data_IF_046835246405
#
_entry.id   IF_046835246405
#
_cell.length_a   1.000
_cell.length_b   1.000
_cell.length_c   1.000
_cell.angle_alpha   90.00
_cell.angle_beta   90.00
_cell.angle_gamma   90.00
#
_symmetry.space_group_name_H-M   'P 1'
#
loop_
_entity.id
_entity.type
_entity.pdbx_description
1 polymer ?
#
# COMPACT_ATOMS: atom_id res chain seq x y z
N UNK A 1 -1.75 -15.00 10.22
CA UNK A 1 -2.68 -13.57 10.32
C UNK A 1 -3.02 -12.77 9.80
N UNK A 2 -3.85 -12.01 9.49
CA UNK A 2 -3.91 -10.47 8.77
C UNK A 2 -3.77 -9.15 9.61
N UNK A 3 -3.26 -8.57 8.74
CA UNK A 3 -3.13 -7.13 9.27
C UNK A 3 -3.63 -5.98 8.47
N UNK A 4 -4.63 -5.03 9.05
CA UNK A 4 -5.45 -4.28 8.26
C UNK A 4 -4.39 -3.13 8.52
N UNK A 5 -4.47 -2.36 7.10
CA UNK A 5 -3.71 -0.93 7.23
C UNK A 5 -4.44 0.12 7.18
N UNK A 6 -4.09 0.76 7.91
CA UNK A 6 -5.13 2.11 7.89
C UNK A 6 -4.29 2.75 6.66
N UNK A 7 -4.64 4.19 6.25
CA UNK A 7 -4.45 5.21 5.36
C UNK A 7 -3.41 5.96 5.74
N UNK A 8 -2.91 5.99 7.03
CA UNK A 8 -1.79 6.95 7.62
C UNK A 8 -0.37 5.99 7.51
N UNK A 9 -0.90 4.81 7.81
CA UNK A 9 0.15 4.12 7.60
C UNK A 9 0.77 3.83 6.31
N UNK A 10 0.00 3.81 4.98
CA UNK A 10 0.43 3.62 3.68
C UNK A 10 0.67 4.78 3.38
N UNK A 11 0.25 6.07 3.69
CA UNK A 11 0.83 7.26 3.48
C UNK A 11 2.56 8.02 4.16
N UNK A 12 2.34 7.07 5.11
CA UNK A 12 3.96 7.56 5.92
C UNK A 12 5.08 6.19 4.96
N UNK A 13 4.32 5.00 4.92
CA UNK A 13 5.07 4.48 3.85
C UNK A 13 5.49 4.65 2.90
N UNK A 14 4.72 5.17 1.69
CA UNK A 14 4.78 5.51 0.48
C UNK A 14 5.71 7.38 0.41
N UNK A 15 5.30 7.86 1.44
CA UNK A 15 6.00 9.68 1.53
C UNK A 15 7.74 9.69 1.87
N UNK A 16 7.53 8.14 2.71
CA UNK A 16 9.16 8.49 3.68
C UNK A 16 10.35 7.07 3.08
N UNK A 17 9.24 6.32 2.48
CA UNK A 17 10.53 5.08 2.15
C UNK A 17 10.36 4.81 0.79
N UNK A 18 11.41 5.73 0.03
CA UNK A 18 11.86 4.97 -1.74
C UNK A 18 11.73 4.03 -1.86
N UNK A 19 11.60 3.50 -2.80
CA UNK A 19 11.95 1.82 -3.46
C UNK A 19 13.29 1.73 -3.72
N UNK A 20 14.08 2.72 -4.61
CA UNK A 20 15.40 2.80 -4.94
C UNK A 20 16.29 2.70 -3.57
N UNK A 21 15.77 3.38 -2.46
CA UNK A 21 16.91 3.75 -1.04
C UNK A 21 16.14 2.36 0.14
N UNK A 22 15.00 1.86 -0.22
CA UNK A 22 14.51 0.58 0.78
C UNK A 22 14.59 -0.87 -0.20
N UNK A 23 14.98 -0.90 -1.28
CA UNK A 23 14.57 -2.13 -2.32
C UNK A 23 14.13 -3.17 -1.35
N UNK A 24 14.63 -3.59 -0.42
CA UNK A 24 14.53 -4.50 0.64
C UNK A 24 13.00 -4.86 1.63
N UNK A 25 12.69 -3.50 1.73
CA UNK A 25 11.57 -3.34 2.28
C UNK A 25 10.30 -3.32 1.31
N UNK A 26 10.28 -3.00 -0.05
CA UNK A 26 9.28 -2.90 -1.09
C UNK A 26 8.82 -4.44 -1.47
N UNK A 27 9.89 -5.18 -1.55
CA UNK A 27 10.07 -6.58 -2.12
C UNK A 27 9.37 -7.26 -0.91
N UNK A 28 9.46 -7.26 0.39
CA UNK A 28 8.80 -8.11 1.40
C UNK A 28 7.27 -7.55 1.64
N UNK A 29 7.35 -6.04 1.60
CA UNK A 29 5.75 -5.66 1.95
C UNK A 29 4.44 -6.09 0.67
N UNK A 30 5.17 -6.09 -0.22
CA UNK A 30 4.60 -6.64 -1.79
C UNK A 30 4.61 -7.87 -1.93
N UNK A 31 5.09 -8.82 -1.29
CA UNK A 31 5.03 -10.32 -0.94
C UNK A 31 3.83 -9.99 0.13
N UNK A 32 4.16 -9.32 0.82
CA UNK A 32 2.70 -9.51 2.28
C UNK A 32 1.69 -9.09 1.85
N UNK A 33 1.47 -7.69 0.88
CA UNK A 33 0.00 -7.94 0.11
C UNK A 33 -0.43 -8.79 -0.69
N UNK A 34 0.75 -9.48 -1.98
CA UNK A 34 0.38 -10.42 -2.93
C UNK A 34 -0.19 -12.08 -1.91
N UNK A 35 0.27 -12.50 -0.27
CA UNK A 35 0.15 -13.23 0.45
C UNK A 35 -1.41 -13.04 1.14
N UNK A 36 -1.93 -11.84 0.81
CA UNK A 36 -3.22 -11.40 1.65
C UNK A 36 -2.76 -11.12 3.16
N UNK A 37 -1.64 -10.89 3.56
CA UNK A 37 -1.16 -11.30 4.89
C UNK A 37 -1.71 -9.74 5.72
N UNK A 38 -1.14 -8.78 4.27
CA UNK A 38 -1.63 -6.83 4.77
C UNK A 38 -2.50 -7.11 3.58
N UNK A 39 -3.86 -6.58 4.29
CA UNK A 39 -5.03 -6.10 3.59
C UNK A 39 -5.36 -4.55 4.03
N UNK A 40 -6.25 -4.19 3.45
CA UNK A 40 -6.85 -2.93 3.78
C UNK A 40 -8.70 -2.46 3.13
N UNK A 41 -9.54 -1.92 3.87
CA UNK A 41 -10.73 -2.07 3.96
C UNK A 41 -11.04 -0.96 2.34
N UNK A 42 -11.88 -1.23 1.82
CA UNK A 42 -12.54 0.05 0.88
C UNK A 42 -12.39 1.27 1.33
N UNK A 43 -12.35 1.85 2.04
CA UNK A 43 -12.40 3.11 2.39
C UNK A 43 -11.13 3.65 2.59
N UNK A 44 -10.15 2.90 3.13
CA UNK A 44 -8.95 3.23 2.63
C UNK A 44 -8.52 3.51 1.10
N UNK A 45 -8.99 2.77 0.25
CA UNK A 45 -9.00 2.67 -1.26
C UNK A 45 -9.60 4.19 -1.57
N UNK A 46 -10.63 4.15 -1.04
CA UNK A 46 -11.31 5.53 -1.20
C UNK A 46 -10.41 6.93 -0.90
N UNK A 47 -10.35 6.84 -0.08
CA UNK A 47 -9.50 8.12 0.45
C UNK A 47 -8.05 8.22 -0.10
N UNK A 48 -7.08 6.86 -0.26
CA UNK A 48 -6.09 7.76 -0.58
C UNK A 48 -5.97 7.53 -2.55
N UNK A 49 -7.34 6.77 -3.19
CA UNK A 49 -6.46 7.03 -4.72
C UNK A 49 -7.03 8.09 -5.73
N UNK A 50 -7.37 9.20 -4.62
CA UNK A 50 -7.82 10.21 -5.13
C UNK A 50 -6.65 11.17 -5.57
N UNK A 51 -5.62 10.92 -5.05
CA UNK A 51 -4.45 12.27 -5.03
C UNK A 51 -3.91 12.51 -6.53
N UNK A 52 -3.76 11.07 -7.50
CA UNK A 52 -2.42 11.46 -8.43
C UNK A 52 -1.17 11.40 -8.06
N UNK A 53 -0.77 10.45 -6.80
CA UNK A 53 0.57 10.61 -6.34
C UNK A 53 0.72 8.89 -6.60
N UNK A 54 2.25 8.45 -6.61
CA UNK A 54 3.05 7.33 -6.25
C UNK A 54 2.01 6.41 -5.77
N UNK A 55 1.13 6.58 -4.18
CA UNK A 55 0.38 5.98 -3.35
C UNK A 55 -1.30 5.53 -4.48
N UNK A 56 -1.46 6.73 -4.77
CA UNK A 56 -2.75 6.81 -5.54
C UNK A 56 -2.66 5.85 -6.73
N UNK A 57 -1.22 5.55 -7.49
CA UNK A 57 -1.03 4.85 -8.68
C UNK A 57 -0.82 3.51 -8.21
N UNK A 58 -0.29 3.23 -7.51
CA UNK A 58 0.12 1.67 -6.43
C UNK A 58 -1.31 1.29 -6.62
N UNK A 59 -1.99 1.87 -5.79
CA UNK A 59 -3.31 1.13 -5.37
C UNK A 59 -4.38 0.96 -6.51
N UNK A 60 -4.65 2.20 -7.70
CA UNK A 60 -5.17 1.27 -8.77
C UNK A 60 -4.68 0.27 -9.61
N UNK A 61 -3.13 0.11 -9.58
CA UNK A 61 -2.42 -0.96 -9.69
C UNK A 61 -3.00 -2.32 -10.10
N UNK A 62 -2.75 -2.56 -8.55
CA UNK A 62 -2.68 -3.43 -8.14
C UNK A 62 -4.32 -4.32 -7.34
N UNK A 63 -4.97 -3.34 -8.04
CA UNK A 63 -6.77 -3.72 -8.33
C UNK A 63 -6.89 -4.42 -6.85
N UNK A 64 -6.59 -4.00 -5.59
CA UNK A 64 -6.49 -4.43 -4.41
C UNK A 64 -7.40 -5.09 -3.59
N UNK A 65 -7.89 -6.47 -3.66
CA UNK A 65 -8.65 -7.13 -3.31
C UNK A 65 -9.37 -6.82 -1.87
N UNK A 66 -11.04 -6.68 -1.70
CA UNK A 66 -11.69 -6.61 -0.57
C UNK A 66 -11.85 -8.03 -0.14
#
# INVERSE_FOLDING_TARGET
MRYVFDSGALIDLFNNFYPERFPSLWEKFDRLVNDGTIISVREVYNEIGGYGDRLSQWVKKENWTF
#
